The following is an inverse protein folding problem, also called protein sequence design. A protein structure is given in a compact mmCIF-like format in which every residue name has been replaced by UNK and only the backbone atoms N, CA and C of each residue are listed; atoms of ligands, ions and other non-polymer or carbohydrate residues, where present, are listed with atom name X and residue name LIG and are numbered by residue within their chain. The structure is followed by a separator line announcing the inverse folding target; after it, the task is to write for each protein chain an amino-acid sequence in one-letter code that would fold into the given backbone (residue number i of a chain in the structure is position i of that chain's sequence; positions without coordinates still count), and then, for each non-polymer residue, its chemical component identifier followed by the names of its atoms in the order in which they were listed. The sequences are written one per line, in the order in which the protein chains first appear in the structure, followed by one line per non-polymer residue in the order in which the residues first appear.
data_IF_421354873421
#
_entry.id   IF_421354873421
#
_cell.length_a   1.000
_cell.length_b   1.000
_cell.length_c   1.000
_cell.angle_alpha   90.00
_cell.angle_beta   90.00
_cell.angle_gamma   90.00
#
_symmetry.space_group_name_H-M   'P 1'
#
loop_
_entity.id
_entity.type
_entity.pdbx_description
1 polymer ?
#
# COMPACT_ATOMS: atom_id res chain seq x y z
N UNK A 1 -11.79 -24.68 11.55
CA UNK A 1 -11.00 -23.25 11.04
C UNK A 1 -9.66 -23.02 10.93
N UNK A 2 -8.98 -22.64 10.76
CA UNK A 2 -7.45 -22.22 10.52
C UNK A 2 -6.92 -21.98 11.62
N UNK A 3 -6.17 -22.13 12.30
CA UNK A 3 -5.43 -21.62 13.27
C UNK A 3 -4.93 -20.04 13.35
N UNK A 4 -4.67 -19.21 12.51
CA UNK A 4 -4.78 -18.12 12.13
C UNK A 4 -6.22 -17.33 12.45
N UNK A 5 -6.83 -17.69 11.82
CA UNK A 5 -8.30 -17.21 11.61
C UNK A 5 -9.06 -17.52 13.38
N UNK A 6 -8.74 -18.81 14.04
CA UNK A 6 -9.29 -19.05 15.41
C UNK A 6 -7.98 -17.75 16.42
N UNK A 7 -6.95 -17.25 16.29
CA UNK A 7 -5.73 -17.11 16.80
C UNK A 7 -6.32 -15.31 16.61
N UNK A 8 -6.95 -15.06 15.31
CA UNK A 8 -7.32 -13.71 15.76
C UNK A 8 -8.38 -13.32 16.16
N UNK A 9 -9.74 -14.33 15.69
CA UNK A 9 -10.91 -13.80 16.91
C UNK A 9 -10.83 -14.16 18.27
N UNK A 10 -9.90 -14.89 19.15
CA UNK A 10 -9.17 -14.77 20.26
C UNK A 10 -8.91 -13.47 20.85
N UNK A 11 -8.02 -13.42 19.87
CA UNK A 11 -6.93 -11.72 19.55
C UNK A 11 -8.13 -10.22 20.10
N UNK A 12 -8.93 -10.78 18.49
CA UNK A 12 -9.69 -9.38 18.75
C UNK A 12 -10.70 -9.53 19.41
N UNK A 13 -11.42 -10.42 19.74
CA UNK A 13 -12.79 -10.53 20.93
C UNK A 13 -12.04 -9.91 22.55
N UNK A 14 -10.77 -10.36 22.78
CA UNK A 14 -10.42 -10.30 23.66
C UNK A 14 -9.65 -9.10 24.07
N UNK A 15 -9.65 -7.90 22.93
CA UNK A 15 -8.23 -7.21 23.00
C UNK A 15 -9.24 -5.58 23.27
N UNK A 16 -8.59 -4.58 24.40
CA UNK A 16 -9.39 -3.39 24.45
C UNK A 16 -8.51 -2.44 23.21
N UNK A 17 -8.29 -2.82 22.20
CA UNK A 17 -7.42 -1.88 21.25
C UNK A 17 -8.39 -2.31 20.00
N UNK A 18 -8.90 -1.05 19.61
CA UNK A 18 -9.55 -1.30 18.49
C UNK A 18 -8.61 -0.51 16.96
N UNK A 19 -8.76 -1.41 15.87
CA UNK A 19 -8.36 -1.51 14.74
C UNK A 19 -8.35 0.84 14.16
N UNK A 20 -7.39 1.05 13.60
CA UNK A 20 -7.46 1.83 13.26
C UNK A 20 -8.62 2.51 12.03
N UNK A 21 -8.98 1.44 11.01
CA UNK A 21 -9.92 1.42 10.42
C UNK A 21 -11.48 0.88 10.57
N UNK A 22 -12.07 1.56 10.18
CA UNK A 22 -13.48 1.36 10.35
C UNK A 22 -14.30 -0.09 9.78
N UNK A 23 -15.16 -0.11 10.49
CA UNK A 23 -15.85 -1.70 9.82
C UNK A 23 -16.28 -1.90 8.21
N UNK A 24 -16.66 0.15 7.88
CA UNK A 24 -17.01 0.29 6.32
C UNK A 24 -15.65 0.36 5.41
N UNK A 25 -14.43 0.90 6.12
CA UNK A 25 -13.24 0.75 5.71
C UNK A 25 -12.64 -0.75 5.27
N UNK A 26 -12.74 -1.22 6.52
CA UNK A 26 -12.16 -2.53 6.43
C UNK A 26 -13.09 -3.76 5.34
N UNK A 27 -14.20 -3.22 5.50
CA UNK A 27 -15.30 -4.12 4.06
C UNK A 27 -15.29 -3.89 3.23
N UNK A 28 -14.45 -3.22 2.22
CA UNK A 28 -14.04 -2.40 1.01
C UNK A 28 -12.76 -3.92 0.57
N UNK A 29 -11.14 -3.66 1.44
CA UNK A 29 -10.16 -4.32 0.81
C UNK A 29 -10.83 -5.83 1.54
N UNK A 30 -11.22 -6.42 2.14
CA UNK A 30 -12.25 -7.32 2.78
C UNK A 30 -12.59 -8.08 1.52
N UNK A 31 -13.40 -7.25 0.64
CA UNK A 31 -14.37 -7.74 -0.65
C UNK A 31 -13.56 -8.17 -1.14
N UNK A 32 -12.20 -7.73 -1.65
CA UNK A 32 -11.35 -7.93 -2.63
C UNK A 32 -10.70 -9.42 -2.34
N UNK A 33 -9.99 -9.35 -1.04
CA UNK A 33 -9.81 -10.53 -0.80
C UNK A 33 -10.53 -12.23 -0.25
N UNK A 34 -11.41 -11.65 -0.44
CA UNK A 34 -12.78 -12.58 -0.39
C UNK A 34 -12.38 -13.06 -1.79
N UNK A 35 -12.03 -12.77 -2.88
CA UNK A 35 -11.81 -12.82 -4.03
C UNK A 35 -10.85 -13.29 -4.54
N UNK A 36 -9.59 -13.11 -4.22
CA UNK A 36 -8.35 -13.08 -4.45
C UNK A 36 -7.32 -14.01 -3.78
N UNK A 37 -7.89 -14.08 -2.19
CA UNK A 37 -7.04 -15.12 -1.49
C UNK A 37 -7.21 -16.65 -1.59
N UNK A 38 -6.11 -17.32 -1.18
CA UNK A 38 -4.63 -16.68 -1.12
C UNK A 38 -4.35 -16.12 -2.13
N UNK A 39 -3.35 -14.60 -1.57
CA UNK A 39 -2.47 -13.86 -2.62
C UNK A 39 -1.40 -13.59 -2.24
N UNK A 40 -0.89 -12.68 -2.37
CA UNK A 40 0.55 -12.16 -2.50
C UNK A 40 -0.28 -10.83 -2.34
N UNK A 41 0.08 -10.36 -0.58
CA UNK A 41 -0.62 -9.48 -0.45
C UNK A 41 0.58 -8.32 0.65
N UNK A 42 0.59 -7.22 0.27
CA UNK A 42 1.71 -6.28 0.62
C UNK A 42 1.00 -5.21 1.89
N UNK A 43 1.93 -4.61 2.48
CA UNK A 43 1.27 -3.40 3.45
C UNK A 43 1.78 -3.02 4.67
N UNK A 44 2.28 -1.44 3.79
CA UNK A 44 2.89 -0.43 4.19
C UNK A 44 2.22 -0.04 5.76
N UNK A 45 2.79 -0.54 6.59
CA UNK A 45 2.65 -0.53 8.44
C UNK A 45 2.35 -1.75 8.95
N UNK A 46 2.90 -2.03 10.03
CA UNK A 46 2.37 -3.07 11.03
C UNK A 46 1.73 -2.36 12.26
N UNK A 47 0.87 -2.85 12.46
CA UNK A 47 -0.04 -2.33 13.79
C UNK A 47 -0.55 -3.02 14.32
N UNK A 48 -2.04 -2.36 14.96
CA UNK A 48 -3.43 -3.82 15.72
C UNK A 48 -4.51 -4.46 14.70
N UNK A 49 -4.08 -4.25 13.53
CA UNK A 49 -4.58 -4.81 12.01
C UNK A 49 -4.17 -5.77 11.37
N UNK A 50 -3.11 -5.80 11.55
CA UNK A 50 -1.30 -6.83 11.00
C UNK A 50 -2.22 -8.29 10.75
N UNK A 51 -2.55 -8.74 12.28
CA UNK A 51 -3.23 -9.98 12.43
C UNK A 51 -4.45 -10.04 11.66
N UNK A 52 -5.23 -9.17 11.58
CA UNK A 52 -6.63 -9.28 10.72
C UNK A 52 -6.14 -9.77 9.61
N UNK A 53 -5.06 -8.76 9.09
CA UNK A 53 -4.87 -8.78 7.17
C UNK A 53 -4.23 -9.92 7.24
N UNK A 54 -3.64 -10.58 8.29
CA UNK A 54 -2.65 -12.26 7.82
C UNK A 54 -3.70 -12.63 7.40
N UNK A 55 -5.00 -13.25 8.59
CA UNK A 55 -5.77 -14.06 8.52
C UNK A 55 -6.73 -13.68 7.68
N UNK A 56 -6.98 -12.70 7.21
CA UNK A 56 -8.30 -12.68 6.23
C UNK A 56 -7.39 -13.37 4.45
N UNK A 57 -6.45 -13.17 4.58
CA UNK A 57 -5.35 -13.86 3.32
C UNK A 57 -4.72 -14.79 4.08
N UNK A 58 -5.50 -15.87 4.64
CA UNK A 58 -5.18 -17.36 4.92
C UNK A 58 -4.27 -18.15 3.75
N UNK A 59 -3.59 -18.73 4.24
CA UNK A 59 -2.88 -19.63 2.97
C UNK A 59 -1.94 -18.95 2.10
N UNK A 60 -2.01 -17.74 1.85
CA UNK A 60 -1.79 -16.24 1.19
C UNK A 60 -0.17 -15.93 2.29
N UNK A 61 0.60 -14.97 0.99
CA UNK A 61 1.80 -14.30 1.79
C UNK A 61 1.25 -12.79 2.16
N UNK A 62 1.47 -12.68 2.96
CA UNK A 62 1.28 -11.36 3.61
C UNK A 62 2.58 -10.62 4.08
N UNK A 63 3.35 -9.72 3.50
CA UNK A 63 4.46 -8.88 4.25
C UNK A 63 3.90 -7.54 4.77
N UNK A 64 4.60 -7.23 5.89
CA UNK A 64 4.46 -5.96 6.40
C UNK A 64 5.67 -4.88 6.26
N UNK A 65 5.58 -3.59 5.92
CA UNK A 65 6.54 -2.99 5.75
C UNK A 65 6.77 -2.21 6.96
N UNK A 66 7.58 -1.54 7.60
CA UNK A 66 7.17 -0.75 9.27
C UNK A 66 8.47 0.13 8.89
N UNK A 67 8.23 1.49 9.80
CA UNK A 67 9.43 2.42 9.87
C UNK A 67 9.91 2.23 10.90
N UNK A 68 9.34 1.86 12.30
CA UNK A 68 9.59 2.18 13.88
C UNK A 68 10.38 0.08 13.89
N UNK A 69 11.32 -0.16 13.87
CA UNK A 69 12.27 -1.00 14.29
C UNK A 69 11.65 -2.02 15.95
N UNK A 70 11.93 -0.83 16.93
CA UNK A 70 11.13 -1.19 18.51
C UNK A 70 10.04 -1.51 18.45
N UNK A 71 8.71 -1.35 17.42
CA UNK A 71 7.75 -1.42 17.10
C UNK A 71 7.73 -2.83 16.79
N UNK A 72 8.78 -3.18 15.20
CA UNK A 72 8.75 -4.46 14.78
C UNK A 72 8.97 -5.85 15.91
N UNK A 73 10.09 -5.70 16.36
CA UNK A 73 10.10 -6.07 17.88
C UNK A 73 9.08 -6.92 18.73
N UNK A 74 8.36 -5.80 19.06
CA UNK A 74 6.72 -6.06 19.95
C UNK A 74 6.16 -6.48 19.26
N UNK A 75 5.72 -6.06 17.71
CA UNK A 75 4.77 -6.90 17.34
C UNK A 75 5.00 -8.37 16.96
N UNK A 76 6.45 -8.81 16.30
CA UNK A 76 6.51 -10.10 16.77
C UNK A 76 6.85 -10.65 17.27
N UNK A 77 7.22 -10.51 18.31
CA UNK A 77 7.08 -11.29 19.61
C UNK A 77 5.81 -11.50 20.19
N UNK A 78 4.55 -10.32 20.25
CA UNK A 78 3.22 -10.97 20.07
C UNK A 78 2.48 -11.85 19.18
N UNK A 79 3.12 -11.80 17.83
CA UNK A 79 3.10 -12.51 16.43
C UNK A 79 3.81 -12.91 15.73
N UNK A 80 4.75 -14.02 16.41
CA UNK A 80 5.89 -14.54 15.26
C UNK A 80 5.59 -15.10 14.30
N UNK A 81 4.72 -15.16 13.88
CA UNK A 81 4.02 -15.65 12.08
C UNK A 81 3.66 -14.77 11.76
N UNK A 82 3.37 -13.04 11.75
CA UNK A 82 3.63 -11.92 10.78
C UNK A 82 5.11 -11.56 10.30
N UNK A 83 4.99 -12.12 9.19
CA UNK A 83 6.27 -11.91 8.01
C UNK A 83 6.47 -10.10 8.23
N UNK A 84 7.67 -9.49 8.18
CA UNK A 84 7.96 -7.62 8.67
C UNK A 84 9.20 -7.70 8.35
N UNK A 85 9.11 -6.44 7.06
CA UNK A 85 10.86 -5.58 7.26
C UNK A 85 10.70 -4.15 7.64
N UNK A 86 12.29 -3.96 8.06
CA UNK A 86 12.30 -2.33 8.47
C UNK A 86 12.69 -1.42 7.41
N UNK A 87 11.95 -0.76 6.73
CA UNK A 87 12.09 0.33 6.11
C UNK A 87 12.60 1.51 6.75
N UNK A 88 13.59 2.51 6.34
CA UNK A 88 13.99 4.00 6.39
C UNK A 88 13.45 4.44 5.19
N UNK A 89 12.85 5.59 5.37
CA UNK A 89 11.91 6.91 5.05
C UNK A 89 12.97 8.31 5.15
N UNK A 90 13.67 8.43 3.73
CA UNK A 90 14.26 9.72 3.69
C UNK A 90 13.29 10.75 3.15
N UNK A 91 11.81 10.78 2.94
CA UNK A 91 11.03 12.06 2.61
C UNK A 91 10.62 11.73 3.94
N UNK A 92 9.75 13.16 4.05
CA UNK A 92 9.61 14.22 5.41
C UNK A 92 7.74 14.58 4.67
N UNK A 93 6.59 14.80 5.05
CA UNK A 93 5.85 15.23 5.53
C UNK A 93 5.55 16.87 4.91
N UNK A 94 6.90 17.65 5.48
CA UNK A 94 7.13 19.41 4.92
C UNK A 94 7.92 19.05 3.44
N UNK A 95 8.02 18.17 2.92
CA UNK A 95 8.58 18.16 1.35
C UNK A 95 7.90 17.76 0.33
N UNK A 96 6.47 17.74 1.03
CA UNK A 96 5.25 17.10 0.09
C UNK A 96 5.04 18.00 -1.31
N UNK A 97 5.57 19.33 -1.32
CA UNK A 97 5.33 20.07 -2.27
C UNK A 97 6.05 20.10 -3.53
N UNK A 98 7.24 20.25 -3.14
CA UNK A 98 8.38 19.75 -3.42
C UNK A 98 8.64 18.34 -4.16
N UNK A 99 8.15 17.72 -3.44
CA UNK A 99 8.22 16.14 -3.81
C UNK A 99 7.09 15.59 -5.13
N UNK A 100 6.15 16.39 -4.91
CA UNK A 100 4.97 16.17 -5.63
C UNK A 100 5.23 17.28 -7.35
N UNK A 101 5.80 18.29 -7.29
CA UNK A 101 6.40 18.41 -8.29
C UNK A 101 7.75 17.72 -8.97
N UNK A 102 8.47 17.04 -7.97
CA UNK A 102 9.04 16.05 -8.79
C UNK A 102 8.88 15.15 -9.50
N UNK A 103 7.43 14.10 -8.73
CA UNK A 103 6.50 13.29 -8.98
C UNK A 103 6.01 13.35 -10.53
N UNK A 104 6.07 15.07 -11.12
CA UNK A 104 5.42 15.22 -12.32
C UNK A 104 6.19 15.48 -13.58
N UNK A 105 7.73 15.11 -13.13
CA UNK A 105 8.96 15.20 -14.15
C UNK A 105 8.50 13.85 -15.25
N UNK A 106 8.81 13.82 -16.46
CA UNK A 106 8.99 12.33 -17.14
C UNK A 106 9.89 11.36 -16.38
N UNK A 107 10.72 11.18 -15.63
CA UNK A 107 11.73 10.84 -14.85
C UNK A 107 10.84 9.75 -14.09
N UNK A 108 10.33 10.35 -13.24
CA UNK A 108 8.73 9.67 -11.89
C UNK A 108 7.94 9.25 -13.05
N UNK A 109 7.68 9.83 -13.85
CA UNK A 109 6.58 9.07 -14.94
C UNK A 109 6.73 7.54 -15.79
N UNK A 110 8.12 7.73 -15.53
CA UNK A 110 8.65 6.43 -16.02
C UNK A 110 8.48 4.70 -15.50
N UNK A 111 7.60 4.09 -16.32
CA UNK A 111 7.28 2.81 -15.65
C UNK A 111 9.03 2.14 -15.73
N UNK A 112 9.49 1.50 -14.78
CA UNK A 112 10.27 1.02 -14.54
C UNK A 112 10.47 0.12 -12.99
N UNK A 113 11.82 -0.70 -13.07
CA UNK A 113 11.99 -1.36 -11.58
C UNK A 113 12.50 -0.57 -10.83
N UNK A 114 11.57 -0.86 -9.39
CA UNK A 114 11.74 0.34 -8.48
C UNK A 114 13.60 0.85 -7.89
N UNK A 115 14.27 -0.29 -7.78
CA UNK A 115 15.50 -0.66 -7.53
C UNK A 115 16.36 0.34 -8.61
N UNK A 116 16.00 0.79 -10.41
CA UNK A 116 16.40 1.18 -10.96
C UNK A 116 16.11 2.82 -11.33
N UNK A 117 14.91 3.08 -10.58
CA UNK A 117 14.32 4.32 -10.28
C UNK A 117 15.11 5.53 -10.87
N UNK A 118 15.20 6.50 -11.08
CA UNK A 118 15.72 7.80 -11.04
C UNK A 118 14.48 8.76 -10.47
N UNK A 119 13.46 8.67 -10.03
CA UNK A 119 12.76 9.04 -8.83
C UNK A 119 13.28 8.84 -7.31
N UNK A 120 13.17 10.01 -6.75
CA UNK A 120 13.28 9.96 -5.82
C UNK A 120 12.48 9.51 -4.62
N UNK A 121 11.16 9.79 -4.80
CA UNK A 121 10.40 8.91 -4.32
C UNK A 121 10.26 7.39 -4.80
N UNK A 122 10.61 6.59 -5.32
CA UNK A 122 11.11 5.09 -5.30
C UNK A 122 11.94 4.87 -4.08
N UNK A 123 10.75 4.04 -3.50
CA UNK A 123 11.86 3.39 -2.09
C UNK A 123 12.98 2.09 -2.94
N UNK A 124 14.17 1.68 -2.85
CA UNK A 124 15.19 0.83 -3.23
C UNK A 124 15.84 0.25 -2.18
N UNK A 125 15.75 0.09 -1.08
CA UNK A 125 16.13 -0.55 -0.13
C UNK A 125 15.55 -2.01 0.50
N UNK A 126 14.67 -2.59 -0.62
CA UNK A 126 14.29 -3.94 -0.16
C UNK A 126 15.10 -5.09 -0.82
N UNK A 127 14.96 -6.50 -0.36
CA UNK A 127 15.39 -7.55 -0.85
C UNK A 127 14.71 -7.32 -2.22
N UNK A 128 15.76 -8.41 -2.81
CA UNK A 128 15.44 -8.66 -4.38
C UNK A 128 13.54 -9.24 -4.46
N UNK A 129 13.37 -10.02 -3.24
CA UNK A 129 11.84 -10.67 -3.40
C UNK A 129 10.98 -9.50 -3.43
N UNK A 130 11.11 -8.37 -2.43
CA UNK A 130 9.99 -8.14 -2.34
C UNK A 130 9.34 -7.08 -3.48
N UNK A 131 10.41 -6.92 -4.77
CA UNK A 131 10.55 -6.55 -6.27
C UNK A 131 10.06 -7.35 -6.82
N UNK A 132 10.76 -8.70 -7.21
CA UNK A 132 10.27 -9.66 -7.87
C UNK A 132 8.61 -10.60 -7.59
N UNK A 133 8.35 -10.18 -5.98
CA UNK A 133 7.06 -10.55 -5.84
C UNK A 133 5.65 -9.88 -6.71
N UNK A 134 5.19 -10.82 -7.93
CA UNK A 134 3.88 -10.28 -8.48
C UNK A 134 2.81 -9.86 -7.35
N UNK A 135 2.58 -8.58 -6.41
CA UNK A 135 1.56 -8.02 -5.76
C UNK A 135 0.27 -8.08 -5.93
N UNK A 136 -0.88 -8.97 -5.55
CA UNK A 136 -2.17 -8.61 -6.30
C UNK A 136 -2.93 -7.90 -5.46
N UNK A 137 -2.68 -7.42 -3.51
CA UNK A 137 -2.81 -6.44 -3.20
C UNK A 137 -2.20 -6.10 -2.22
N UNK A 138 -2.18 -4.59 -2.41
CA UNK A 138 -1.37 -3.28 -1.99
C UNK A 138 -1.96 -2.20 -0.58
N UNK A 139 -1.97 -2.49 0.54
CA UNK A 139 -2.30 -1.77 1.14
C UNK A 139 -1.15 -0.38 2.04
N UNK A 140 -1.59 0.84 1.80
CA UNK A 140 -0.76 2.22 2.34
C UNK A 140 -1.46 2.59 3.43
N UNK A 141 -0.82 2.05 4.69
CA UNK A 141 -1.58 2.72 5.49
C UNK A 141 -0.30 3.38 6.77
N UNK A 142 1.11 3.75 6.08
CA UNK A 142 2.23 3.66 6.77
C UNK A 142 2.86 4.27 5.46
N UNK A 143 4.13 5.35 6.08
CA UNK A 143 4.18 5.50 7.30
C UNK A 143 3.38 6.94 8.02
N UNK A 144 3.46 7.02 9.38
CA UNK A 144 2.26 7.78 10.49
C UNK A 144 2.44 8.89 10.20
N UNK A 145 3.47 9.79 9.49
CA UNK A 145 2.93 11.29 8.53
C UNK A 145 2.41 12.12 9.41
N UNK A 146 2.40 12.34 11.07
CA UNK A 146 1.40 12.82 12.08
C UNK A 146 1.91 14.23 12.25
N UNK A 147 3.45 14.29 11.96
CA UNK A 147 3.95 15.92 11.84
C UNK A 147 4.88 16.37 10.27
N UNK A 148 5.43 17.33 10.42
CA UNK A 148 6.00 18.13 9.56
C UNK A 148 7.41 17.39 9.12
N UNK A 149 8.00 16.79 10.56
CA UNK A 149 9.24 16.18 10.14
C UNK A 149 9.55 14.86 10.35
N UNK A 150 8.13 13.94 10.49
CA UNK A 150 7.64 12.62 10.53
C UNK A 150 7.51 12.39 8.68
N UNK A 151 8.01 10.62 8.55
CA UNK A 151 7.64 10.49 7.69
C UNK A 151 6.24 10.59 6.99
N UNK A 152 6.44 10.74 5.22
CA UNK A 152 4.88 10.89 5.08
C UNK A 152 4.82 9.63 4.01
N UNK A 153 3.05 9.30 3.73
CA UNK A 153 2.82 8.08 2.48
C UNK A 153 3.15 8.74 1.42
N UNK A 154 3.84 9.71 0.61
CA UNK A 154 4.47 10.02 -0.49
C UNK A 154 5.01 8.57 -1.55
N UNK A 155 6.72 8.48 -0.70
CA UNK A 155 7.41 7.32 -1.22
C UNK A 155 6.81 6.00 -1.03
N UNK A 156 5.95 5.75 -0.46
CA UNK A 156 4.87 4.35 -0.23
C UNK A 156 3.92 4.75 -1.18
N UNK A 157 3.22 5.55 -1.10
CA UNK A 157 1.96 5.42 -2.21
C UNK A 157 2.99 5.39 -3.98
N UNK A 158 3.64 6.43 -4.02
CA UNK A 158 4.72 5.89 -4.99
C UNK A 158 4.90 4.73 -5.45
N UNK A 159 5.91 4.07 -4.47
CA UNK A 159 6.00 2.90 -4.75
C UNK A 159 5.26 1.39 -5.03
N UNK A 160 4.06 1.89 -4.51
CA UNK A 160 2.86 0.66 -4.37
C UNK A 160 2.52 0.77 -6.07
N UNK A 161 2.40 2.41 -6.91
CA UNK A 161 1.69 2.75 -7.90
C UNK A 161 3.04 1.80 -9.18
N UNK A 162 4.25 2.14 -8.53
CA UNK A 162 5.62 1.61 -9.32
C UNK A 162 5.71 0.33 -9.73
N UNK A 163 5.19 -0.84 -8.40
CA UNK A 163 4.94 -2.05 -8.35
C UNK A 163 4.01 -2.61 -9.34
N UNK A 164 2.99 -2.21 -8.41
CA UNK A 164 1.34 -2.53 -9.41
C UNK A 164 1.74 -2.20 -11.19
N UNK A 165 2.80 -1.27 -11.66
CA UNK A 165 2.49 -0.89 -12.99
C UNK A 165 3.68 -1.93 -13.77
N UNK A 166 4.67 -1.85 -12.96
CA UNK A 166 5.97 -2.67 -13.42
C UNK A 166 5.88 -4.31 -13.45
N UNK A 167 4.55 -4.72 -12.86
CA UNK A 167 4.25 -6.27 -12.64
C UNK A 167 4.15 -6.68 -14.22
N UNK A 168 4.65 -8.00 -14.25
CA UNK A 168 4.22 -8.31 -15.96
C UNK A 168 3.43 -8.27 -16.49
N UNK A 169 1.35 -8.38 -15.75
CA UNK A 169 0.51 -9.06 -16.30
C UNK A 169 -0.10 -9.14 -15.28
N UNK A 170 -1.58 -8.78 -15.68
CA UNK A 170 -2.44 -8.55 -14.99
C UNK A 170 -2.79 -7.10 -14.24
N UNK A 171 -3.69 -7.39 -12.93
CA UNK A 171 -3.87 -5.93 -12.13
C UNK A 171 -3.63 -6.14 -10.84
N UNK A 172 -3.12 -4.92 -9.95
CA UNK A 172 -2.99 -4.89 -8.66
C UNK A 172 -4.06 -4.26 -7.84
N UNK A 173 -4.87 -4.68 -6.86
CA UNK A 173 -5.32 -3.80 -6.02
C UNK A 173 -4.55 -2.84 -5.06
N UNK A 174 -4.42 -1.62 -5.29
CA UNK A 174 -4.37 -0.94 -4.45
C UNK A 174 -5.18 0.00 -3.24
N UNK A 175 -4.73 -0.02 -2.00
CA UNK A 175 -5.72 0.79 -0.95
C UNK A 175 -4.87 2.15 -0.32
N UNK A 176 -5.38 3.15 -0.20
CA UNK A 176 -4.48 3.96 0.78
C UNK A 176 -6.15 4.70 1.57
N UNK A 177 -5.01 4.55 2.96
CA UNK A 177 -5.71 4.72 4.42
C UNK A 177 -5.56 6.74 4.22
N UNK A 178 -6.19 7.12 5.15
CA UNK A 178 -6.54 8.29 5.67
C UNK A 178 -6.01 9.56 4.31
N UNK A 179 -6.94 9.36 3.15
CA UNK A 179 -6.89 10.13 2.29
C UNK A 179 -7.95 11.57 2.67
N UNK A 180 -8.56 11.77 3.52
CA UNK A 180 -8.98 12.95 4.60
C UNK A 180 -7.88 13.71 4.75
N UNK A 181 -5.90 13.47 4.58
CA UNK A 181 -4.91 14.00 5.05
C UNK A 181 -5.12 14.62 3.38
N UNK A 182 -4.15 15.89 3.60
CA UNK A 182 -3.55 16.66 2.33
C UNK A 182 -2.67 15.78 1.40
N UNK A 183 -1.43 15.19 1.95
CA UNK A 183 -0.67 14.25 1.22
C UNK A 183 -1.15 12.86 0.66
N UNK A 184 -1.78 12.34 1.37
CA UNK A 184 -2.80 11.39 0.76
C UNK A 184 -3.24 11.05 -0.55
N UNK A 185 -4.21 12.60 -0.29
CA UNK A 185 -5.55 12.47 -1.03
C UNK A 185 -4.26 12.58 -2.43
N UNK A 186 -3.65 13.73 -1.98
CA UNK A 186 -3.03 14.71 -3.35
C UNK A 186 -2.07 13.34 -4.04
N UNK A 187 -1.28 13.11 -3.63
CA UNK A 187 -0.39 12.12 -3.68
C UNK A 187 -1.16 10.58 -4.42
N UNK A 188 -2.13 9.95 -4.30
CA UNK A 188 -3.30 8.61 -4.31
C UNK A 188 -3.75 9.43 -5.60
N UNK A 189 -4.03 10.16 -5.98
CA UNK A 189 -4.88 10.79 -6.81
C UNK A 189 -4.36 10.95 -8.47
N UNK A 190 -2.60 11.57 -7.47
CA UNK A 190 -1.77 11.87 -8.90
C UNK A 190 -0.95 10.77 -9.54
N UNK A 191 -0.03 9.61 -8.36
CA UNK A 191 0.35 8.32 -8.41
C UNK A 191 0.14 7.49 -8.96
N UNK A 192 -1.41 7.59 -8.19
CA UNK A 192 -2.61 5.80 -8.03
C UNK A 192 -3.17 5.89 -9.47
N UNK A 193 -3.33 7.49 -10.12
CA UNK A 193 -3.90 7.78 -10.64
C UNK A 193 -5.64 7.84 -10.28
N UNK A 194 -6.36 9.03 -10.69
CA UNK A 194 -7.79 9.19 -10.13
C UNK A 194 -8.63 8.30 -11.19
N UNK A 195 -8.21 7.90 -12.74
CA UNK A 195 -8.83 7.33 -13.67
C UNK A 195 -8.73 5.60 -13.51
N UNK A 196 -8.03 5.47 -12.37
CA UNK A 196 -7.81 3.66 -11.84
C UNK A 196 -8.60 3.58 -10.20
N UNK A 197 -9.20 5.11 -9.98
CA UNK A 197 -9.83 4.56 -8.96
C UNK A 197 -10.80 3.72 -9.03
N UNK A 198 -11.67 2.95 -7.88
CA UNK A 198 -12.68 2.49 -7.55
C UNK A 198 -13.99 2.70 -6.92
N UNK A 199 -13.22 2.77 -5.90
CA UNK A 199 -14.08 3.52 -4.73
C UNK A 199 -13.47 4.09 -3.58
N UNK A 200 -14.09 5.25 -3.34
CA UNK A 200 -13.44 5.84 -1.69
C UNK A 200 -14.48 5.69 -0.47
N UNK A 201 -14.31 4.46 0.24
CA UNK A 201 -15.02 4.90 1.36
C UNK A 201 -14.53 5.29 2.62
N UNK A 202 -15.40 6.12 3.52
CA UNK A 202 -14.76 7.22 4.60
C UNK A 202 -13.01 7.58 4.21
N UNK A 203 -12.51 7.15 4.86
CA UNK A 203 -10.63 7.81 4.99
C UNK A 203 -10.40 6.65 4.00
N UNK A 204 -10.41 5.45 3.19
CA UNK A 204 -9.76 4.45 2.32
C UNK A 204 -10.46 4.64 1.10
N UNK A 205 -9.43 4.75 0.12
CA UNK A 205 -9.79 5.12 -1.28
C UNK A 205 -8.94 3.58 -1.93
N UNK A 206 -9.94 2.53 -3.08
CA UNK A 206 -8.92 1.49 -3.79
C UNK A 206 -8.87 2.01 -4.81
N UNK A 207 -7.77 1.64 -5.58
CA UNK A 207 -7.69 1.36 -7.08
C UNK A 207 -7.67 0.12 -7.71
N UNK A 208 -7.66 0.13 -8.84
CA UNK A 208 -7.40 -1.09 -9.69
C UNK A 208 -6.10 -0.60 -10.45
N UNK A 209 -4.69 -0.74 -10.54
CA UNK A 209 -3.91 -0.60 -11.29
C UNK A 209 -3.40 -1.95 -12.37
N UNK A 210 -3.76 -1.43 -13.88
CA UNK A 210 -3.42 -2.71 -14.71
C UNK A 210 -1.65 -3.17 -14.57
N UNK A 211 -1.17 -3.71 -15.22
CA UNK A 211 0.42 -3.74 -15.45
C UNK A 211 0.32 -3.30 -16.80
N UNK A 212 1.82 -2.24 -16.85
CA UNK A 212 2.00 -1.32 -18.21
C UNK A 212 2.69 -2.22 -18.81
N UNK A 213 3.51 -3.21 -19.01
CA UNK A 213 4.52 -4.17 -19.22
C UNK A 213 3.44 -5.03 -20.02
N UNK A 214 2.23 -5.05 -20.15
CA UNK A 214 1.02 -6.36 -20.72
C UNK A 214 0.78 -5.29 -21.94
N UNK A 215 0.88 -4.12 -22.03
CA UNK A 215 1.03 -3.30 -23.22
C UNK A 215 1.38 -2.06 -23.48
N UNK A 216 2.30 -2.30 -24.73
CA UNK A 216 3.05 -0.94 -24.85
C UNK A 216 2.72 0.43 -25.13
N UNK A 217 3.05 1.37 -24.77
CA UNK A 217 2.38 2.69 -25.07
C UNK A 217 1.49 3.09 -24.21
N UNK A 218 1.55 2.54 -23.22
CA UNK A 218 0.02 2.55 -22.12
C UNK A 218 0.73 3.92 -21.30
N UNK A 219 -0.19 4.97 -21.51
CA UNK A 219 0.16 6.21 -20.83
C UNK A 219 0.68 6.13 -19.38
N UNK A 220 0.96 6.95 -18.34
CA UNK A 220 1.39 6.90 -16.52
C UNK A 220 0.14 6.65 -16.02
N UNK A 221 -0.48 7.59 -16.53
CA UNK A 221 -2.39 7.61 -15.90
C UNK A 221 -3.24 7.65 -17.31
N UNK A 222 -4.47 6.88 -16.99
CA UNK A 222 -5.05 6.91 -18.11
C UNK A 222 -5.93 7.92 -18.73
N UNK A 223 -6.20 8.45 -19.85
CA UNK A 223 -6.72 9.64 -20.33
C UNK A 223 -8.27 9.96 -19.68
N UNK A 224 -8.64 10.93 -19.11
CA UNK A 224 -9.46 10.81 -18.31
C UNK A 224 -10.96 10.61 -19.40
N UNK A 225 -11.48 9.91 -19.60
CA UNK A 225 -13.13 9.86 -20.23
C UNK A 225 -13.70 10.39 -19.56
N UNK A 226 -14.00 11.48 -20.24
CA UNK A 226 -15.66 12.45 -19.65
C UNK A 226 -16.62 11.57 -19.73
N UNK A 227 -17.20 10.75 -18.69
CA UNK A 227 -18.18 10.22 -18.67
C UNK A 227 -19.63 10.69 -18.13
N UNK A 228 -19.76 11.94 -19.25
CA UNK A 228 -20.76 12.91 -19.18
C UNK A 228 -21.34 12.87 -20.78
N UNK A 229 -21.36 11.84 -21.07
CA UNK A 229 -22.69 11.51 -22.05
C UNK A 229 -24.05 10.33 -22.30
#
# INVERSE_FOLDING_TARGET
MPLSLSDALVHYVTSNVTPQQTFDEVSVSKRVLDKKSPCNFLVFGLGHDSLMWASLNHGGRTLFIEEDQAWIAIVTKKFPNLESYHVVYDTKVKDSDKLMELGRSEECRSVSDPRNSKCDLALKDFPADFYETKWDLIMVDAPTGYHEEAPGRMSAIYTAGLLARNREDGETDVFVHDVNRPVEDEFSATFLCKGYMREQNGRLRHFTIPSHRARAGRPFCPVEVDRRR
#
